data_IF_868985354525
#
_entry.id   IF_868985354525
#
_cell.length_a   1.000
_cell.length_b   1.000
_cell.length_c   1.000
_cell.angle_alpha   90.00
_cell.angle_beta   90.00
_cell.angle_gamma   90.00
#
_symmetry.space_group_name_H-M   'P 1'
#
loop_
_entity.id
_entity.type
_entity.pdbx_description
1 polymer ?
#
# COMPACT_ATOMS: atom_id res chain seq x y z
N UNK A 1 3.18 -5.56 23.37
CA UNK A 1 2.91 -4.95 21.82
C UNK A 1 3.68 -3.77 21.47
N UNK A 2 4.48 -3.62 20.71
CA UNK A 2 4.53 -2.36 19.89
C UNK A 2 3.61 -1.38 19.48
N UNK A 3 3.65 -0.32 19.35
CA UNK A 3 2.95 0.80 18.77
C UNK A 3 3.09 0.57 17.13
N UNK A 4 2.35 0.19 16.40
CA UNK A 4 2.24 0.55 15.24
C UNK A 4 1.95 1.80 14.55
N UNK A 5 2.88 2.52 13.36
CA UNK A 5 2.42 3.50 12.96
C UNK A 5 2.12 3.08 11.07
N UNK A 6 0.78 3.91 11.16
CA UNK A 6 -0.31 3.98 10.26
C UNK A 6 0.05 5.57 9.25
N UNK A 7 0.07 5.43 7.92
CA UNK A 7 0.51 6.34 7.17
C UNK A 7 -0.85 6.62 5.66
N UNK A 8 -1.68 7.97 5.61
CA UNK A 8 -2.45 7.67 4.03
C UNK A 8 -1.38 7.90 3.35
N UNK A 9 -1.31 6.84 1.83
CA UNK A 9 -0.95 7.48 0.83
C UNK A 9 -1.72 8.46 -0.56
N UNK A 10 -1.62 9.84 -0.19
CA UNK A 10 -2.13 10.31 -0.93
C UNK A 10 -1.45 11.10 -2.56
N UNK A 11 -1.83 11.15 -3.58
CA UNK A 11 -1.52 11.85 -4.86
C UNK A 11 -1.73 13.22 -4.83
N UNK A 12 -1.32 14.01 -5.75
CA UNK A 12 -1.52 15.14 -6.21
C UNK A 12 -3.07 15.17 -7.62
N UNK A 13 -2.89 14.10 -7.95
CA UNK A 13 -3.78 13.57 -9.03
C UNK A 13 -3.80 12.27 -9.38
N UNK A 14 -4.82 11.40 -10.10
CA UNK A 14 -5.16 10.59 -10.61
C UNK A 14 -3.50 9.87 -11.75
N UNK A 15 -3.48 8.52 -11.89
CA UNK A 15 -2.16 8.46 -12.48
C UNK A 15 -1.04 8.73 -12.27
N UNK A 16 -0.94 9.44 -10.96
CA UNK A 16 0.60 9.77 -10.43
C UNK A 16 1.43 8.92 -10.03
N UNK A 17 1.19 7.50 -10.21
CA UNK A 17 1.74 6.21 -9.35
C UNK A 17 2.14 5.98 -8.04
N UNK A 18 0.28 6.46 -6.96
CA UNK A 18 0.11 6.12 -6.12
C UNK A 18 1.13 4.30 -5.62
N UNK A 19 0.60 3.47 -6.34
CA UNK A 19 0.81 2.23 -6.16
C UNK A 19 1.64 1.79 -6.54
N UNK A 20 3.23 2.48 -7.31
CA UNK A 20 4.49 2.39 -7.11
C UNK A 20 5.27 2.82 -6.18
N UNK A 21 4.91 3.89 -5.68
CA UNK A 21 5.04 4.13 -4.18
C UNK A 21 4.96 3.12 -3.36
N UNK A 22 3.62 3.26 -3.09
CA UNK A 22 2.43 2.29 -1.61
C UNK A 22 3.82 0.91 -1.71
N UNK A 23 4.01 -0.10 -3.14
CA UNK A 23 4.78 -0.88 -2.96
C UNK A 23 5.91 -0.79 -2.75
N UNK A 24 6.62 0.55 -3.59
CA UNK A 24 8.15 0.45 -2.78
C UNK A 24 8.21 0.52 -1.30
N UNK A 25 7.51 1.41 -0.71
CA UNK A 25 7.60 1.70 0.75
C UNK A 25 7.30 -0.18 1.73
N UNK A 26 6.62 -0.15 1.46
CA UNK A 26 6.19 -2.08 1.83
C UNK A 26 7.55 -2.86 1.52
N UNK A 27 8.02 -2.74 0.35
CA UNK A 27 9.12 -3.75 -0.24
C UNK A 27 10.54 -2.91 0.64
N UNK A 28 10.22 -1.98 0.77
CA UNK A 28 11.79 -1.19 1.89
C UNK A 28 11.61 -1.30 2.95
N UNK A 29 10.85 -1.25 3.94
CA UNK A 29 10.02 -1.45 4.83
C UNK A 29 10.69 -3.11 5.70
N UNK A 30 10.26 -3.60 4.87
CA UNK A 30 10.27 -5.48 4.80
C UNK A 30 12.04 -5.95 4.50
N UNK A 31 12.33 -5.16 3.82
CA UNK A 31 13.55 -5.46 3.63
C UNK A 31 14.44 -5.12 4.51
N UNK A 32 14.05 -4.11 5.12
CA UNK A 32 15.13 -3.58 6.33
C UNK A 32 14.33 -4.15 7.64
N UNK A 33 13.61 -5.40 8.02
CA UNK A 33 13.11 -6.13 9.13
C UNK A 33 11.69 -5.74 9.73
N UNK A 34 11.03 -4.79 8.90
CA UNK A 34 9.70 -4.05 9.52
C UNK A 34 8.68 -5.01 9.04
N UNK A 35 7.82 -4.75 10.04
CA UNK A 35 6.50 -5.03 9.47
C UNK A 35 5.47 -4.82 8.91
N UNK A 36 5.37 -4.74 7.81
CA UNK A 36 4.24 -3.48 6.76
C UNK A 36 3.40 -4.64 6.08
N UNK A 37 2.12 -3.66 5.93
CA UNK A 37 0.88 -4.17 5.30
C UNK A 37 0.77 -3.09 4.34
N UNK A 38 -0.16 -3.19 3.39
CA UNK A 38 -0.95 -2.06 2.75
C UNK A 38 -2.87 -2.19 2.83
N UNK A 39 -3.32 -1.34 2.62
CA UNK A 39 -4.81 -1.18 2.91
C UNK A 39 -5.32 -0.50 1.66
N UNK A 40 -6.58 -1.08 1.08
CA UNK A 40 -6.75 -0.05 0.09
C UNK A 40 -8.05 -0.35 0.11
N UNK A 41 -9.16 0.53 0.45
CA UNK A 41 -10.33 0.82 1.21
C UNK A 41 -11.16 0.69 -0.10
N UNK A 42 -10.86 1.38 -1.07
CA UNK A 42 -11.71 1.75 -2.08
C UNK A 42 -10.87 1.57 -3.58
N UNK A 43 -11.40 1.19 -4.24
CA UNK A 43 -10.08 0.61 -5.68
C UNK A 43 -11.38 0.81 -6.61
N UNK A 44 -10.77 1.43 -8.00
CA UNK A 44 -11.37 1.99 -8.92
C UNK A 44 -10.57 1.32 -10.12
N UNK A 45 -11.23 0.51 -11.15
CA UNK A 45 -10.72 0.09 -12.27
C UNK A 45 -10.12 -1.26 -12.41
N UNK A 46 -10.26 -1.88 -13.46
CA UNK A 46 -9.03 -3.03 -13.66
C UNK A 46 -8.66 -4.52 -12.42
N UNK A 47 -10.01 -4.72 -11.47
CA UNK A 47 -9.96 -5.98 -10.84
C UNK A 47 -10.43 -7.25 -11.79
N UNK A 48 -9.18 -7.74 -11.75
CA UNK A 48 -9.40 -9.20 -12.36
C UNK A 48 -9.69 -10.35 -11.31
N UNK A 49 -10.39 -9.61 -10.01
CA UNK A 49 -10.81 -11.78 -9.15
C UNK A 49 -9.53 -11.90 -7.92
N UNK A 50 -8.14 -11.49 -8.78
CA UNK A 50 -7.60 -11.77 -7.67
C UNK A 50 -7.35 -11.84 -6.02
N UNK A 51 -7.18 -10.52 -5.93
CA UNK A 51 -7.18 -10.31 -4.43
C UNK A 51 -7.69 -8.70 -3.90
N UNK A 52 -8.90 -8.55 -3.43
CA UNK A 52 -8.93 -7.94 -2.00
C UNK A 52 -8.91 -8.48 -1.21
N UNK A 53 -7.72 -8.61 -0.34
CA UNK A 53 -8.28 -9.45 1.28
C UNK A 53 -7.85 -11.08 0.76
N UNK A 54 -6.80 -11.14 1.10
CA UNK A 54 -6.62 -12.62 2.47
C UNK A 54 -5.36 -12.09 2.97
#
# INVERSE_FOLDING_TARGET
>A
MGEGHAFALVGTDTGVGKTRVAIGLVRGLRAIGRRAWIHKPVACGGWDGRTSED
#
